data_IF_285548497747
#
_entry.id   IF_285548497747
#
_cell.length_a   1.000
_cell.length_b   1.000
_cell.length_c   1.000
_cell.angle_alpha   90.00
_cell.angle_beta   90.00
_cell.angle_gamma   90.00
#
_symmetry.space_group_name_H-M   'P 1'
#
loop_
_entity.id
_entity.type
_entity.pdbx_description
1 polymer ?
#
# COMPACT_ATOMS: atom_id res chain seq x y z
N UNK A 1 -16.44 7.35 56.64
CA UNK A 1 -15.16 8.57 56.06
C UNK A 1 -14.98 8.04 54.67
N UNK A 2 -15.01 8.81 53.70
CA UNK A 2 -14.74 8.21 52.22
C UNK A 2 -13.80 8.31 51.63
N UNK A 3 -13.06 7.62 50.43
CA UNK A 3 -11.83 8.28 49.60
C UNK A 3 -12.66 7.48 47.90
N UNK A 4 -12.66 8.45 47.41
CA UNK A 4 -13.02 8.23 46.08
C UNK A 4 -12.37 7.60 45.19
N UNK A 5 -12.26 6.97 44.23
CA UNK A 5 -11.68 6.19 43.06
C UNK A 5 -11.48 7.77 42.06
N UNK A 6 -9.90 7.41 42.48
CA UNK A 6 -9.29 8.84 41.13
C UNK A 6 -9.27 8.19 39.73
N UNK A 7 -10.41 9.15 38.99
CA UNK A 7 -10.06 9.09 37.73
C UNK A 7 -8.91 9.52 36.90
N UNK A 8 -8.21 8.73 36.98
CA UNK A 8 -7.35 8.77 35.57
C UNK A 8 -7.47 8.61 34.49
N UNK A 9 -7.99 9.93 33.72
CA UNK A 9 -8.41 10.01 32.56
C UNK A 9 -7.46 9.48 31.30
N UNK A 10 -8.13 8.40 30.18
CA UNK A 10 -7.42 8.35 29.45
C UNK A 10 -7.01 9.00 28.69
N UNK A 11 -5.46 9.53 28.68
CA UNK A 11 -4.72 10.32 28.27
C UNK A 11 -4.48 9.66 26.90
N UNK A 12 -5.06 11.07 25.61
CA UNK A 12 -4.50 11.11 24.20
C UNK A 12 -3.91 10.49 24.45
N UNK A 13 -4.40 9.54 22.92
CA UNK A 13 -3.79 8.54 21.88
C UNK A 13 -3.59 10.24 20.94
N UNK A 14 -2.19 10.76 21.37
CA UNK A 14 -1.74 11.45 20.66
C UNK A 14 -1.45 11.00 19.00
N UNK A 15 -1.20 11.29 18.05
CA UNK A 15 -1.29 10.70 16.87
C UNK A 15 -0.14 9.95 16.63
N UNK A 16 -0.57 8.91 16.66
CA UNK A 16 0.00 7.38 16.82
C UNK A 16 1.54 8.15 15.70
N UNK A 17 2.56 7.85 16.47
CA UNK A 17 4.17 8.70 16.28
C UNK A 17 4.40 7.33 15.04
N UNK A 18 3.64 7.80 13.99
CA UNK A 18 4.02 6.96 12.98
C UNK A 18 5.30 7.43 12.06
N UNK A 19 6.36 6.60 13.09
CA UNK A 19 7.85 6.25 12.60
C UNK A 19 7.54 6.47 10.97
N UNK A 20 8.55 7.00 10.06
CA UNK A 20 9.04 7.38 8.53
C UNK A 20 9.21 5.89 8.88
N UNK A 21 8.84 4.91 7.46
CA UNK A 21 9.49 3.75 7.19
C UNK A 21 10.94 3.55 6.65
N UNK A 22 11.39 2.90 7.26
CA UNK A 22 12.94 3.06 6.94
C UNK A 22 13.42 2.18 5.62
N UNK A 23 14.61 2.53 5.53
CA UNK A 23 14.72 1.63 3.93
C UNK A 23 14.30 -0.05 3.50
N UNK A 24 14.64 -0.87 4.68
CA UNK A 24 13.92 -2.01 4.97
C UNK A 24 12.59 -2.32 4.86
N UNK A 25 12.09 -1.60 5.37
CA UNK A 25 10.87 -1.40 5.39
C UNK A 25 9.93 -0.96 4.06
N UNK A 26 10.76 -0.09 3.21
CA UNK A 26 10.26 0.08 1.97
C UNK A 26 10.40 -0.60 0.90
N UNK A 27 11.92 -1.59 0.73
CA UNK A 27 12.04 -2.41 0.02
C UNK A 27 11.21 -3.39 -0.13
N UNK A 28 10.58 -4.05 1.04
CA UNK A 28 9.36 -4.93 1.66
C UNK A 28 8.66 -4.82 0.88
N UNK A 29 7.61 -3.18 1.59
CA UNK A 29 6.90 -3.21 0.33
C UNK A 29 6.89 -2.93 -1.15
N UNK A 30 7.88 -2.56 -1.43
CA UNK A 30 8.49 -2.81 -2.96
C UNK A 30 8.09 -4.01 -3.47
N UNK A 31 8.78 -4.74 -2.86
CA UNK A 31 9.11 -6.14 -3.30
C UNK A 31 7.33 -6.78 -3.17
N UNK A 32 6.77 -6.72 -2.56
CA UNK A 32 5.58 -7.27 -2.58
C UNK A 32 4.08 -6.30 -3.63
N UNK A 33 4.66 -5.35 -3.78
CA UNK A 33 4.03 -4.58 -4.86
C UNK A 33 4.62 -5.22 -6.39
N UNK A 34 5.48 -5.34 -6.18
CA UNK A 34 6.52 -5.76 -7.38
C UNK A 34 5.73 -7.14 -8.03
N UNK A 35 5.57 -8.54 -6.52
CA UNK A 35 4.81 -9.39 -6.90
C UNK A 35 3.44 -9.03 -7.09
N UNK A 36 2.61 -8.17 -6.64
CA UNK A 36 1.52 -8.21 -7.35
C UNK A 36 1.37 -7.51 -8.47
N UNK A 37 2.57 -6.80 -8.96
CA UNK A 37 2.39 -6.14 -10.10
C UNK A 37 2.26 -7.64 -10.89
N UNK A 38 3.23 -8.27 -11.09
CA UNK A 38 3.19 -9.69 -12.13
C UNK A 38 2.07 -10.36 -11.71
N UNK A 39 1.64 -10.46 -10.96
CA UNK A 39 0.38 -11.07 -10.49
C UNK A 39 -0.89 -10.64 -11.73
N UNK A 40 -1.08 -9.64 -11.32
CA UNK A 40 -1.92 -8.78 -11.87
C UNK A 40 -1.78 -8.76 -13.53
N UNK A 41 -0.53 -8.83 -14.29
CA UNK A 41 0.31 -8.29 -15.82
C UNK A 41 -0.03 -10.20 -16.14
N UNK A 42 -0.07 -11.34 -15.63
CA UNK A 42 -0.44 -12.59 -15.69
C UNK A 42 -2.00 -12.68 -15.57
N UNK A 43 -2.91 -11.97 -14.78
CA UNK A 43 -4.34 -11.87 -14.76
C UNK A 43 -4.85 -11.68 -15.78
N UNK A 44 -4.63 -10.70 -16.51
CA UNK A 44 -4.41 -9.63 -17.73
C UNK A 44 -4.12 -10.22 -18.97
N UNK A 45 -3.45 -11.29 -19.28
CA UNK A 45 -3.29 -11.86 -20.27
C UNK A 45 -4.09 -13.14 -20.31
N UNK A 46 -4.46 -13.58 -19.41
CA UNK A 46 -5.86 -14.17 -19.37
C UNK A 46 -6.87 -13.65 -19.47
N UNK A 47 -7.66 -12.26 -19.03
CA UNK A 47 -8.76 -11.93 -19.18
C UNK A 47 -8.41 -11.60 -21.00
N UNK A 48 -7.56 -10.94 -21.35
CA UNK A 48 -7.48 -10.28 -22.78
C UNK A 48 -7.79 -12.12 -23.59
N UNK A 49 -8.08 -13.02 -23.60
CA UNK A 49 -8.24 -14.21 -24.04
C UNK A 49 -9.83 -14.27 -23.99
N UNK A 50 -10.42 -13.84 -22.64
CA UNK A 50 -11.96 -13.88 -22.96
C UNK A 50 -12.51 -12.66 -23.74
N UNK A 51 -12.82 -12.95 -24.57
CA UNK A 51 -13.37 -11.81 -25.92
C UNK A 51 -14.68 -11.47 -25.14
N UNK A 52 -15.35 -11.72 -24.17
CA UNK A 52 -16.60 -11.45 -23.77
C UNK A 52 -16.45 -10.09 -22.82
N UNK A 53 -18.28 -9.46 -22.48
CA UNK A 53 -17.95 -8.34 -21.88
C UNK A 53 -17.61 -8.63 -20.34
N UNK A 54 -17.49 -9.91 -19.99
CA UNK A 54 -16.84 -9.91 -18.89
C UNK A 54 -15.54 -9.90 -18.53
N UNK A 55 -14.92 -10.78 -19.63
CA UNK A 55 -13.38 -10.25 -20.05
C UNK A 55 -13.11 -9.36 -20.07
N UNK A 56 -13.84 -7.93 -20.55
CA UNK A 56 -13.43 -6.23 -21.32
C UNK A 56 -13.56 -5.50 -19.75
N UNK A 57 -14.76 -6.34 -18.78
CA UNK A 57 -14.56 -5.22 -17.11
C UNK A 57 -13.46 -5.87 -16.70
N UNK A 58 -12.87 -7.18 -16.45
CA UNK A 58 -12.19 -7.72 -15.81
C UNK A 58 -10.29 -6.52 -16.43
N UNK A 59 -10.79 -6.18 -17.54
CA UNK A 59 -9.66 -6.23 -18.54
C UNK A 59 -9.08 -4.55 -17.74
N UNK A 60 -10.31 -4.08 -18.16
CA UNK A 60 -10.37 -2.72 -17.32
C UNK A 60 -10.29 -2.80 -15.87
N UNK A 61 -10.48 -3.25 -14.88
CA UNK A 61 -10.34 -3.34 -13.49
C UNK A 61 -8.68 -3.51 -13.16
N UNK A 62 -8.62 -4.51 -14.11
CA UNK A 62 -6.90 -5.24 -13.46
C UNK A 62 -6.24 -3.85 -14.34
N UNK A 63 -5.84 -3.35 -15.09
CA UNK A 63 -5.84 -2.23 -15.81
C UNK A 63 -5.52 -0.91 -14.71
N UNK A 64 -7.15 -1.24 -13.98
CA UNK A 64 -6.77 0.57 -13.00
C UNK A 64 -6.08 -0.25 -11.80
N UNK A 65 -5.73 -1.79 -11.35
CA UNK A 65 -5.10 -1.43 -10.59
C UNK A 65 -3.92 -1.71 -10.52
N UNK A 66 -3.27 -2.40 -11.66
CA UNK A 66 -1.83 -2.24 -12.69
C UNK A 66 -1.53 -0.76 -12.54
N UNK A 67 -2.11 0.52 -12.51
CA UNK A 67 -1.83 2.09 -12.55
C UNK A 67 -1.68 2.40 -11.26
N UNK A 68 -2.89 1.58 -10.81
CA UNK A 68 -2.34 2.23 -8.84
C UNK A 68 -1.16 1.85 -8.10
N UNK A 69 -0.83 0.28 -8.52
CA UNK A 69 0.58 -0.60 -8.13
C UNK A 69 1.63 0.06 -8.28
N UNK A 70 1.68 1.24 -9.81
CA UNK A 70 2.72 1.69 -10.48
C UNK A 70 2.81 3.31 -9.90
N UNK A 71 1.94 3.91 -9.87
CA UNK A 71 1.63 4.87 -8.67
C UNK A 71 2.23 4.87 -7.23
N UNK A 72 2.23 3.72 -6.63
CA UNK A 72 2.80 3.49 -5.54
C UNK A 72 4.13 3.07 -5.42
N UNK A 73 4.33 2.02 -6.66
CA UNK A 73 5.83 1.97 -6.57
C UNK A 73 6.93 3.55 -6.99
N UNK A 74 6.05 3.93 -8.08
CA UNK A 74 7.05 5.54 -7.86
C UNK A 74 6.95 6.35 -6.51
N UNK A 75 5.90 6.23 -5.97
CA UNK A 75 5.97 7.41 -4.46
C UNK A 75 6.81 6.02 -3.81
N UNK A 76 7.15 5.40 -3.74
CA UNK A 76 8.36 4.41 -2.53
C UNK A 76 9.57 4.99 -2.82
N UNK A 77 9.93 4.61 -4.40
CA UNK A 77 11.04 5.02 -5.44
C UNK A 77 11.32 6.37 -4.51
N UNK A 78 10.57 7.35 -4.69
CA UNK A 78 10.64 8.45 -4.30
C UNK A 78 11.09 9.02 -2.72
N UNK A 79 10.16 8.07 -1.85
CA UNK A 79 10.75 8.19 -0.66
C UNK A 79 12.13 7.51 -0.14
N UNK A 80 12.10 6.28 -0.85
CA UNK A 80 13.72 5.35 -0.55
C UNK A 80 14.52 7.01 -1.23
N UNK A 81 14.81 7.54 -2.45
CA UNK A 81 15.43 9.06 -2.84
C UNK A 81 15.89 9.96 -1.68
N UNK A 82 14.42 10.04 -0.91
CA UNK A 82 14.93 11.67 -0.03
C UNK A 82 15.58 10.62 1.34
N UNK A 83 15.43 9.24 1.25
CA UNK A 83 16.51 8.66 2.91
C UNK A 83 17.80 8.45 2.01
N UNK A 84 18.23 8.83 0.77
CA UNK A 84 19.63 8.72 0.12
C UNK A 84 20.51 10.17 0.88
N UNK A 85 21.46 10.45 1.66
CA UNK A 85 22.17 11.48 2.15
C UNK A 85 22.99 11.95 -0.11
N UNK A 86 22.40 13.50 0.54
CA UNK A 86 22.93 13.72 -0.83
C UNK A 86 24.38 14.08 -1.24
#
# INVERSE_FOLDING_TARGET
>A
MATKPQNVRSGVAGPANVSRPDRAELMSRAQSLLAQLTEIEERLQVAQKDGGLSGKAKVSDLTAKRDSVLRTLAALEKAKRALEPA
#
